data_IF_357887713019
#
_entry.id   IF_357887713019
#
_cell.length_a   1.000
_cell.length_b   1.000
_cell.length_c   1.000
_cell.angle_alpha   90.00
_cell.angle_beta   90.00
_cell.angle_gamma   90.00
#
_symmetry.space_group_name_H-M   'P 1'
#
loop_
_entity.id
_entity.type
_entity.pdbx_description
1 polymer ?
#
# COMPACT_ATOMS: atom_id res chain seq x y z
N UNK A 1 2.31 13.95 -12.36
CA UNK A 1 3.06 13.24 -10.89
C UNK A 1 4.44 12.85 -10.91
N UNK A 2 4.59 13.84 -12.54
CA UNK A 2 6.29 13.09 -12.41
C UNK A 2 7.47 13.60 -11.28
N UNK A 3 7.10 14.78 -10.33
CA UNK A 3 7.55 14.61 -9.07
C UNK A 3 7.70 13.47 -8.32
N UNK A 4 6.64 13.02 -8.00
CA UNK A 4 6.51 11.39 -7.36
C UNK A 4 7.44 10.54 -7.74
N UNK A 5 7.47 10.38 -8.86
CA UNK A 5 8.63 9.57 -9.88
C UNK A 5 9.64 9.94 -10.03
N UNK A 6 9.89 11.32 -9.90
CA UNK A 6 11.52 11.55 -9.37
C UNK A 6 12.26 11.13 -8.41
N UNK A 7 13.73 11.37 -8.96
CA UNK A 7 14.06 11.21 -8.18
C UNK A 7 14.49 11.74 -6.70
N UNK A 8 14.88 13.37 -6.92
CA UNK A 8 14.85 14.18 -6.02
C UNK A 8 13.63 14.50 -5.86
N UNK A 9 12.49 14.99 -6.61
CA UNK A 9 10.92 15.04 -6.26
C UNK A 9 10.30 14.50 -5.56
N UNK A 10 10.35 13.32 -5.45
CA UNK A 10 9.48 12.09 -4.31
C UNK A 10 9.89 12.84 -2.66
N UNK A 11 11.05 13.11 -2.41
CA UNK A 11 11.41 13.79 -1.31
C UNK A 11 10.31 15.55 -0.85
N UNK A 12 10.14 15.63 -1.95
CA UNK A 12 9.60 17.00 -2.06
C UNK A 12 8.33 16.60 -1.51
N UNK A 13 7.78 15.55 -2.29
CA UNK A 13 5.94 15.41 -2.20
C UNK A 13 5.64 14.76 -1.02
N UNK A 14 6.83 13.66 -0.24
CA UNK A 14 6.89 13.54 1.18
C UNK A 14 6.68 14.37 2.19
N UNK A 15 7.47 15.77 1.91
CA UNK A 15 7.71 16.31 3.03
C UNK A 15 6.55 17.40 3.19
N UNK A 16 5.94 17.30 1.68
CA UNK A 16 4.52 18.17 1.46
C UNK A 16 3.35 17.69 2.75
N UNK A 17 3.44 15.81 2.41
CA UNK A 17 2.66 15.31 3.15
C UNK A 17 2.83 15.62 4.45
N UNK A 18 3.97 15.24 4.99
CA UNK A 18 3.78 15.30 6.61
C UNK A 18 4.06 16.72 7.13
N UNK A 19 4.33 17.86 6.53
CA UNK A 19 4.59 18.98 7.27
C UNK A 19 3.90 20.06 6.13
N UNK A 20 3.24 19.83 5.40
CA UNK A 20 2.46 21.23 4.60
C UNK A 20 1.27 21.47 5.65
N UNK A 21 1.54 22.97 6.20
CA UNK A 21 0.97 23.92 6.75
C UNK A 21 -0.77 24.23 5.97
N UNK A 22 -0.48 24.45 4.51
CA UNK A 22 -1.48 24.67 3.81
C UNK A 22 -2.64 23.94 3.42
N UNK A 23 -3.66 24.60 3.87
CA UNK A 23 -5.07 23.54 3.53
C UNK A 23 -4.91 23.19 2.39
N UNK A 24 -5.55 21.61 2.21
CA UNK A 24 -5.66 20.88 0.71
C UNK A 24 -4.70 20.50 -0.18
N UNK A 25 -3.61 20.90 0.42
CA UNK A 25 -2.37 20.22 -0.29
C UNK A 25 -2.00 18.89 -0.02
N UNK A 26 -2.55 18.16 1.31
CA UNK A 26 -2.22 17.06 1.54
C UNK A 26 -3.41 15.74 0.91
N UNK A 27 -4.37 16.85 0.82
CA UNK A 27 -5.55 16.19 0.23
C UNK A 27 -5.56 15.96 -1.18
N UNK A 28 -5.07 16.76 -2.20
CA UNK A 28 -4.49 16.54 -3.75
C UNK A 28 -3.59 15.74 -3.73
N UNK A 29 -1.91 15.34 -2.89
CA UNK A 29 -1.44 14.73 -3.32
C UNK A 29 -2.16 12.75 -2.46
N UNK A 30 -2.93 13.20 -1.40
CA UNK A 30 -3.68 11.59 -1.35
C UNK A 30 -4.90 11.31 -2.13
N UNK A 31 -5.27 12.11 -2.93
CA UNK A 31 -6.43 12.04 -3.93
C UNK A 31 -5.46 11.54 -5.43
N UNK A 32 -4.42 12.16 -5.39
CA UNK A 32 -3.25 11.46 -7.12
C UNK A 32 -2.89 10.17 -6.28
N UNK A 33 -2.62 9.72 -5.24
CA UNK A 33 -1.80 8.59 -4.85
C UNK A 33 -3.09 7.57 -5.02
N UNK A 34 -4.23 7.67 -4.35
CA UNK A 34 -5.70 6.78 -4.13
C UNK A 34 -5.56 6.42 -5.92
N UNK A 35 -5.51 7.67 -6.89
CA UNK A 35 -6.26 7.29 -8.33
C UNK A 35 -5.12 6.72 -8.99
N UNK A 36 -3.66 6.79 -8.57
CA UNK A 36 -2.38 5.94 -9.72
C UNK A 36 -1.50 4.93 -8.55
N UNK A 37 -2.73 4.34 -7.54
CA UNK A 37 -1.69 3.51 -6.35
C UNK A 37 -1.35 2.11 -6.92
N UNK A 38 -1.64 1.35 -8.20
CA UNK A 38 -0.65 0.24 -8.40
C UNK A 38 0.40 0.74 -9.25
N UNK A 39 0.60 1.49 -10.40
CA UNK A 39 1.42 2.64 -11.10
C UNK A 39 2.79 2.82 -10.13
N UNK A 40 2.42 3.55 -9.22
CA UNK A 40 3.10 4.14 -8.10
C UNK A 40 4.03 3.61 -7.05
N UNK A 41 2.89 2.70 -6.52
CA UNK A 41 3.77 1.03 -5.74
C UNK A 41 4.86 0.70 -6.24
N UNK A 42 4.58 0.21 -8.18
CA UNK A 42 5.70 -0.48 -8.97
C UNK A 42 6.78 0.21 -8.84
N UNK A 43 6.85 1.49 -8.33
CA UNK A 43 7.59 2.39 -9.05
C UNK A 43 9.01 2.97 -7.71
N UNK A 44 10.26 2.61 -7.91
CA UNK A 44 11.43 3.07 -7.71
C UNK A 44 11.46 3.72 -6.55
N UNK A 45 10.91 5.15 -6.56
CA UNK A 45 11.13 6.41 -6.22
C UNK A 45 9.53 6.42 -5.59
N UNK A 46 8.66 6.53 -6.29
CA UNK A 46 6.97 6.85 -5.72
C UNK A 46 6.65 5.77 -4.63
N UNK A 47 6.98 4.41 -4.93
CA UNK A 47 6.55 3.64 -3.76
C UNK A 47 6.61 4.28 -2.30
N UNK A 48 7.82 5.13 -2.28
CA UNK A 48 8.14 5.61 -0.93
C UNK A 48 7.50 6.94 -0.34
N UNK A 49 6.30 7.08 -1.72
CA UNK A 49 5.60 8.03 -1.53
C UNK A 49 4.21 7.57 -0.72
N UNK A 50 3.93 6.13 -1.55
CA UNK A 50 3.27 5.72 -1.14
C UNK A 50 2.99 5.03 0.55
N UNK A 51 4.20 4.87 1.11
CA UNK A 51 4.62 4.23 2.01
C UNK A 51 4.35 5.64 2.90
N UNK A 52 4.59 6.52 2.62
CA UNK A 52 4.42 8.25 3.43
C UNK A 52 2.57 8.28 3.30
N UNK A 53 2.24 8.22 2.42
CA UNK A 53 0.57 8.44 2.35
C UNK A 53 0.04 7.36 3.03
N UNK A 54 0.52 6.21 3.35
CA UNK A 54 0.03 4.97 4.26
C UNK A 54 0.37 5.47 5.54
N UNK A 55 1.06 5.95 5.89
CA UNK A 55 1.92 6.77 7.54
C UNK A 55 1.20 7.74 7.49
N UNK A 56 1.06 8.64 7.21
CA UNK A 56 0.47 10.00 7.08
C UNK A 56 -1.38 10.09 7.51
N UNK A 57 -1.78 9.06 6.67
CA UNK A 57 -2.90 8.89 6.50
C UNK A 57 -4.08 8.84 7.62
N UNK A 58 -5.41 9.78 7.88
CA UNK A 58 -6.14 9.13 9.03
C UNK A 58 -6.65 7.89 8.62
N UNK A 59 -7.15 7.22 9.95
CA UNK A 59 -8.30 6.22 9.48
C UNK A 59 -8.67 5.63 8.31
N UNK A 60 -9.63 7.15 7.86
CA UNK A 60 -10.50 7.14 7.11
C UNK A 60 -9.63 6.99 5.53
N UNK A 61 -8.71 7.78 5.27
CA UNK A 61 -7.91 7.83 4.03
C UNK A 61 -7.12 6.41 4.34
N UNK A 62 -6.55 6.05 4.80
CA UNK A 62 -5.88 4.86 5.01
C UNK A 62 -6.90 3.62 4.62
N UNK A 63 -8.23 3.81 5.08
CA UNK A 63 -9.02 2.45 4.13
C UNK A 63 -9.26 3.37 3.28
N UNK A 64 -9.13 4.32 2.17
CA UNK A 64 -9.48 4.16 1.13
C UNK A 64 -8.42 3.75 -0.16
N UNK A 65 -7.14 3.96 0.86
CA UNK A 65 -5.95 3.34 0.32
C UNK A 65 -5.85 1.81 0.14
N UNK A 66 -6.41 1.19 1.17
CA UNK A 66 -6.15 0.20 1.53
C UNK A 66 -7.72 -0.68 0.51
N UNK A 67 -8.78 0.03 0.12
CA UNK A 67 -9.56 -0.64 -0.57
C UNK A 67 -9.08 -0.40 -2.13
N UNK A 68 -8.68 0.11 -2.43
CA UNK A 68 -7.55 0.87 -4.15
C UNK A 68 -6.68 -0.27 -4.13
N UNK A 69 -6.10 -0.95 -3.49
CA UNK A 69 -5.23 -1.89 -3.89
C UNK A 69 -5.68 -3.17 -3.61
N UNK A 70 -6.72 -3.45 -2.67
CA UNK A 70 -7.41 -4.79 -2.78
C UNK A 70 -8.36 -4.79 -3.76
N UNK A 71 -8.93 -4.18 -4.47
CA UNK A 71 -9.98 -3.60 -5.34
C UNK A 71 -11.48 -3.84 -4.46
N UNK A 72 -12.41 -4.37 -5.47
CA UNK A 72 -13.43 -4.25 -5.47
C UNK A 72 -13.72 -5.92 -5.30
N UNK A 73 -14.70 -6.32 -3.96
CA UNK A 73 -15.15 -7.40 -4.43
C UNK A 73 -15.73 -7.81 -5.95
N UNK A 74 -14.55 -9.42 -6.15
CA UNK A 74 -15.20 -10.09 -7.52
C UNK A 74 -14.34 -9.62 -8.83
N UNK A 75 -13.27 -8.77 -8.24
CA UNK A 75 -12.18 -8.09 -9.42
C UNK A 75 -11.31 -9.22 -9.38
N UNK A 76 -11.23 -9.42 -10.84
CA UNK A 76 -10.25 -10.40 -11.55
C UNK A 76 -9.12 -10.43 -11.35
N UNK A 77 -8.20 -9.05 -11.30
CA UNK A 77 -6.95 -8.40 -11.28
C UNK A 77 -6.87 -7.40 -10.39
N UNK A 78 -6.74 -7.52 -9.19
CA UNK A 78 -7.00 -6.39 -8.33
C UNK A 78 -5.50 -6.21 -8.36
N UNK A 79 -5.29 -4.63 -7.78
CA UNK A 79 -3.62 -4.48 -7.86
C UNK A 79 -3.38 -5.29 -6.87
N UNK A 80 -3.48 -5.38 -5.88
CA UNK A 80 -2.68 -6.07 -4.61
C UNK A 80 -1.89 -7.45 -5.29
N UNK A 81 -2.53 -8.21 -6.47
CA UNK A 81 -1.97 -9.58 -6.82
C UNK A 81 -0.55 -9.19 -7.69
N UNK A 82 -0.35 -8.05 -8.54
CA UNK A 82 0.44 -7.05 -9.15
C UNK A 82 1.62 -7.14 -8.42
N UNK A 83 0.95 -5.98 -7.16
CA UNK A 83 1.73 -5.38 -6.17
C UNK A 83 3.17 -6.44 -5.41
N UNK A 84 2.26 -7.68 -5.20
CA UNK A 84 2.52 -8.68 -4.37
C UNK A 84 3.57 -9.26 -5.08
N UNK A 85 4.26 -9.24 -6.57
CA UNK A 85 5.25 -9.81 -7.08
C UNK A 85 6.10 -8.81 -7.76
N UNK A 86 5.57 -7.85 -7.34
CA UNK A 86 6.39 -6.88 -7.85
C UNK A 86 7.95 -6.27 -6.90
N UNK A 87 9.05 -5.55 -7.47
CA UNK A 87 10.04 -5.69 -6.56
C UNK A 87 9.98 -4.09 -5.75
N UNK A 88 9.34 -3.42 -5.36
CA UNK A 88 9.26 -2.09 -4.90
C UNK A 88 7.65 -2.76 -4.18
N UNK A 89 6.26 -2.95 -5.03
CA UNK A 89 5.38 -3.44 -4.83
C UNK A 89 4.60 -4.26 -3.52
N UNK A 90 5.75 -5.31 -3.28
CA UNK A 90 5.48 -5.91 -1.99
C UNK A 90 5.93 -5.64 -0.68
N UNK A 91 6.72 -4.46 -0.64
CA UNK A 91 7.14 -3.65 0.44
C UNK A 91 5.48 -2.46 0.81
N UNK A 92 4.84 -2.82 -0.06
CA UNK A 92 3.33 -1.58 -0.46
C UNK A 92 3.00 -2.25 0.62
N UNK A 93 2.75 -4.20 0.38
CA UNK A 93 1.94 -4.86 0.42
C UNK A 93 1.64 -5.05 2.15
N UNK A 94 3.52 -5.59 2.46
CA UNK A 94 3.90 -5.87 3.82
C UNK A 94 2.99 -4.76 4.50
N UNK A 95 3.60 -3.19 4.22
CA UNK A 95 3.43 -1.87 5.17
C UNK A 95 1.91 -1.91 5.06
N UNK A 96 1.30 -2.21 4.42
CA UNK A 96 -0.96 -2.51 4.00
C UNK A 96 -1.16 -3.37 5.33
N UNK A 97 -0.29 -4.25 5.13
CA UNK A 97 -0.63 -5.97 6.30
C UNK A 97 -0.69 -5.06 7.99
N UNK A 98 0.33 -4.51 7.69
CA UNK A 98 1.17 -3.34 9.54
C UNK A 98 -0.08 -2.92 9.35
N UNK A 99 -0.75 -1.90 8.54
CA UNK A 99 -1.53 -1.13 8.97
C UNK A 99 -3.18 -1.08 9.26
N UNK A 100 -3.36 -1.95 8.04
CA UNK A 100 -4.53 -2.45 8.32
C UNK A 100 -5.41 -2.61 9.47
N UNK A 101 -6.94 -1.93 9.61
CA UNK A 101 -7.31 -2.42 10.02
C UNK A 101 -9.01 -2.90 10.18
N UNK A 102 -9.95 -3.38 11.01
CA UNK A 102 -10.88 -3.84 10.47
C UNK A 102 -12.15 -2.32 10.08
N UNK A 103 -12.80 -2.86 8.93
CA UNK A 103 -12.95 -4.02 8.57
C UNK A 103 -11.98 -4.66 6.84
N UNK A 104 -11.19 -3.75 6.92
CA UNK A 104 -11.04 -3.92 5.55
C UNK A 104 -9.80 -4.63 5.60
N UNK A 105 -8.80 -4.91 7.19
CA UNK A 105 -8.37 -5.98 6.92
C UNK A 105 -8.95 -7.26 7.00
N UNK A 106 -9.83 -7.33 7.40
CA UNK A 106 -10.07 -9.07 6.93
C UNK A 106 -10.69 -9.11 5.55
N UNK A 107 -11.10 -8.45 4.77
CA UNK A 107 -11.00 -8.18 3.24
C UNK A 107 -9.61 -8.49 2.78
N UNK A 108 -8.55 -7.99 3.49
CA UNK A 108 -7.05 -7.92 2.78
C UNK A 108 -6.77 -9.44 2.90
N UNK A 109 -6.82 -9.71 4.06
CA UNK A 109 -6.74 -11.21 4.49
C UNK A 109 -6.82 -12.53 4.15
N UNK A 110 -8.20 -12.05 3.80
CA UNK A 110 -8.76 -13.12 3.03
C UNK A 110 -8.65 -13.25 1.58
N UNK A 111 -8.06 -12.36 0.76
CA UNK A 111 -7.53 -12.36 -0.73
C UNK A 111 -5.87 -12.44 -0.73
N UNK A 112 -5.51 -12.21 -0.09
CA UNK A 112 -4.28 -12.58 0.32
C UNK A 112 -4.02 -14.35 0.47
N UNK A 113 -4.87 -14.83 2.04
CA UNK A 113 -5.08 -16.11 1.47
C UNK A 113 -5.11 -16.89 0.38
N UNK A 114 -6.61 -16.43 -0.32
CA UNK A 114 -7.21 -17.06 -1.93
C UNK A 114 -5.88 -17.39 -3.09
N UNK A 115 -4.62 -16.32 -2.41
CA UNK A 115 -3.50 -16.41 -3.35
C UNK A 115 -2.66 -16.76 -2.84
N UNK A 116 -2.30 -17.59 -1.27
CA UNK A 116 -1.23 -18.03 -0.77
C UNK A 116 -0.68 -19.14 -1.86
N UNK A 117 -0.90 -20.11 -2.51
CA UNK A 117 -0.41 -21.30 -3.58
C UNK A 117 0.53 -20.70 -4.63
N UNK A 118 0.29 -19.54 -4.87
CA UNK A 118 0.83 -18.44 -5.84
C UNK A 118 1.90 -18.10 -4.95
N UNK A 119 1.63 -17.15 -3.73
CA UNK A 119 3.16 -16.30 -2.94
C UNK A 119 3.94 -17.92 -2.39
N UNK A 120 3.59 -18.56 -2.15
CA UNK A 120 4.03 -19.78 -1.72
C UNK A 120 5.51 -20.33 -3.03
N UNK A 121 4.57 -20.67 -3.85
CA UNK A 121 5.70 -20.49 -5.40
C UNK A 121 6.61 -19.23 -5.32
N UNK A 122 6.59 -18.20 -5.23
CA UNK A 122 7.48 -17.19 -5.23
C UNK A 122 8.60 -17.24 -4.27
N UNK A 123 10.05 -17.48 -4.58
CA UNK A 123 11.16 -17.84 -3.77
C UNK A 123 11.16 -16.31 -2.55
N UNK A 124 11.08 -15.24 -3.16
CA UNK A 124 11.74 -14.05 -2.55
C UNK A 124 10.73 -13.07 -2.32
N UNK A 125 9.35 -12.55 -2.66
CA UNK A 125 8.62 -11.84 -2.44
C UNK A 125 7.46 -12.51 -1.84
N UNK A 126 6.95 -13.18 -2.00
CA UNK A 126 5.86 -14.42 -1.12
C UNK A 126 6.31 -14.51 0.24
N UNK A 127 7.61 -15.00 0.51
CA UNK A 127 7.82 -15.58 1.49
C UNK A 127 7.65 -14.21 2.82
N UNK A 128 8.59 -13.03 1.68
CA UNK A 128 7.79 -11.28 3.08
C UNK A 128 6.72 -11.76 3.17
N UNK A 129 5.64 -11.40 2.21
CA UNK A 129 4.50 -11.09 2.95
C UNK A 129 3.40 -12.32 3.49
N UNK A 130 3.95 -13.70 3.28
CA UNK A 130 3.45 -14.53 4.61
C UNK A 130 4.08 -14.50 5.84
N UNK A 131 5.91 -14.03 6.19
CA UNK A 131 5.82 -13.35 7.28
C UNK A 131 5.24 -12.14 7.82
N UNK A 132 5.19 -11.06 6.88
CA UNK A 132 3.98 -10.29 7.55
C UNK A 132 2.74 -10.61 7.68
N UNK A 133 1.90 -11.37 7.42
CA UNK A 133 0.61 -12.19 7.30
C UNK A 133 1.00 -12.88 9.04
N UNK A 134 1.93 -13.45 9.09
CA UNK A 134 2.08 -14.28 10.37
C UNK A 134 2.12 -13.10 11.54
N UNK A 135 3.18 -12.35 11.54
CA UNK A 135 3.43 -11.31 12.75
C UNK A 135 2.28 -10.74 12.83
N UNK A 136 1.04 -10.08 11.96
CA UNK A 136 0.27 -9.64 12.30
C UNK A 136 -1.00 -9.53 12.87
N UNK A 137 -1.18 -11.10 12.59
CA UNK A 137 -1.86 -12.26 13.81
C UNK A 137 -1.13 -12.56 14.73
N UNK A 138 0.22 -12.32 14.95
CA UNK A 138 0.22 -12.43 16.70
C UNK A 138 0.48 -10.97 17.13
N UNK A 139 0.12 -10.06 16.90
CA UNK A 139 0.63 -9.07 17.67
C UNK A 139 -0.78 -8.93 18.67
N UNK A 140 -0.81 -8.46 19.60
CA UNK A 140 -2.22 -8.42 20.57
C UNK A 140 -3.17 -7.36 19.28
N UNK A 141 -4.65 -7.01 19.69
CA UNK A 141 -5.40 -6.06 19.26
C UNK A 141 -5.53 -5.20 20.30
N UNK A 142 -4.57 -4.41 20.24
CA UNK A 142 -4.82 -3.30 20.93
C UNK A 142 -6.19 -2.66 21.02
#
# INVERSE_FOLDING_TARGET
MELATDQYGNYVVQHVMEHSSRPGDRQQVMNIVRKNILSLSCHKYASNVIEKALQCATPEERSHLVEAITGQQGDPHPPLLVMMRDRFGNYIVQRVIALAQSPQRDLLFWKLREHMPVLKKSNTYGKHIISALERAQTSPKD
#
